data_IF_840448661113
#
_entry.id   IF_840448661113
#
_cell.length_a   1.000
_cell.length_b   1.000
_cell.length_c   1.000
_cell.angle_alpha   90.00
_cell.angle_beta   90.00
_cell.angle_gamma   90.00
#
_symmetry.space_group_name_H-M   'P 1'
#
loop_
_entity.id
_entity.type
_entity.pdbx_description
1 polymer ?
#
# COMPACT_ATOMS: atom_id res chain seq x y z
N UNK A 1 -14.85 66.82 11.96
CA UNK A 1 -15.57 65.48 12.62
C UNK A 1 -15.85 64.82 11.43
N UNK A 2 -14.83 63.65 11.56
CA UNK A 2 -15.22 61.96 12.22
C UNK A 2 -15.99 61.75 11.90
N UNK A 3 -15.91 60.62 11.06
CA UNK A 3 -15.72 59.18 11.29
C UNK A 3 -16.21 58.11 10.35
N UNK A 4 -15.15 57.89 9.26
CA UNK A 4 -15.55 55.86 9.46
C UNK A 4 -16.89 55.39 9.07
N UNK A 5 -16.40 54.64 7.88
CA UNK A 5 -17.01 53.56 7.28
C UNK A 5 -16.15 52.64 6.76
N UNK A 6 -15.01 51.68 6.96
CA UNK A 6 -14.68 50.86 6.50
C UNK A 6 -15.23 50.04 5.13
N UNK A 7 -13.90 50.39 4.22
CA UNK A 7 -13.56 48.99 3.41
C UNK A 7 -13.12 47.86 3.59
N UNK A 8 -13.60 47.12 3.80
CA UNK A 8 -13.27 45.67 3.58
C UNK A 8 -13.11 45.19 2.25
N UNK A 9 -11.58 45.42 2.28
CA UNK A 9 -11.26 44.66 0.71
C UNK A 9 -11.17 42.75 1.28
N UNK A 10 -11.77 42.24 1.11
CA UNK A 10 -11.68 40.93 0.78
C UNK A 10 -10.76 40.35 -0.01
N UNK A 11 -9.35 40.53 0.46
CA UNK A 11 -8.14 39.89 -0.30
C UNK A 11 -8.78 37.96 -0.11
N UNK A 12 -9.28 37.16 -1.21
CA UNK A 12 -8.86 36.34 -1.47
C UNK A 12 -7.91 35.50 -1.86
N UNK A 13 -6.60 35.55 -1.08
CA UNK A 13 -5.70 34.69 -1.41
C UNK A 13 -6.16 33.42 -1.31
N UNK A 14 -7.20 32.62 -2.07
CA UNK A 14 -6.88 31.48 -2.02
C UNK A 14 -6.55 30.68 -2.75
N UNK A 15 -4.85 30.06 -2.45
CA UNK A 15 -4.40 28.93 -2.89
C UNK A 15 -4.84 27.81 -3.41
N UNK A 16 -4.84 27.55 -4.72
CA UNK A 16 -5.34 26.02 -5.50
C UNK A 16 -4.66 25.23 -4.33
N UNK A 17 -5.58 24.48 -3.31
CA UNK A 17 -4.51 23.62 -2.50
C UNK A 17 -5.83 22.43 -2.88
N UNK A 18 -5.81 22.09 -4.49
CA UNK A 18 -6.91 21.26 -5.08
C UNK A 18 -5.88 19.95 -6.11
N UNK A 19 -5.73 19.24 -5.07
CA UNK A 19 -5.45 17.57 -5.73
C UNK A 19 -6.28 16.38 -4.63
N UNK A 20 -7.36 16.62 -4.84
CA UNK A 20 -8.82 15.75 -4.38
C UNK A 20 -8.44 14.11 -4.54
N UNK A 21 -8.13 13.95 -3.44
CA UNK A 21 -8.35 11.99 -3.24
C UNK A 21 -10.10 12.08 -3.27
N UNK A 22 -10.53 11.66 -5.19
CA UNK A 22 -11.69 11.59 -4.70
C UNK A 22 -11.77 10.26 -4.20
N UNK A 23 -12.72 9.99 -3.48
CA UNK A 23 -13.37 8.60 -2.95
C UNK A 23 -14.78 8.66 -4.15
N UNK A 24 -14.59 7.60 -5.12
CA UNK A 24 -15.12 7.33 -6.48
C UNK A 24 -15.51 5.48 -5.10
N UNK A 25 -17.09 5.69 -5.55
CA UNK A 25 -17.88 4.97 -4.92
C UNK A 25 -17.18 3.79 -3.13
N UNK A 26 -16.85 4.29 -2.42
CA UNK A 26 -16.66 4.39 -0.69
C UNK A 26 -15.41 2.89 -1.26
N UNK A 27 -15.37 2.47 -1.99
CA UNK A 27 -14.61 1.46 -2.13
C UNK A 27 -12.75 1.38 -2.71
N UNK A 28 -12.71 2.87 -2.74
CA UNK A 28 -11.27 3.45 -3.84
C UNK A 28 -10.86 4.49 -3.27
N UNK A 29 -9.74 4.80 -2.91
CA UNK A 29 -8.84 6.23 -3.16
C UNK A 29 -7.83 6.26 -4.16
N UNK A 30 -8.32 7.37 -5.02
CA UNK A 30 -7.80 7.69 -6.32
C UNK A 30 -6.65 8.95 -6.22
N UNK A 31 -5.32 8.43 -6.26
CA UNK A 31 -4.16 9.76 -6.46
C UNK A 31 -4.94 9.86 -8.00
N UNK A 32 -4.86 11.41 -8.29
CA UNK A 32 -4.73 11.72 -9.53
C UNK A 32 -3.60 11.86 -10.03
N UNK A 33 -3.46 11.63 -11.34
CA UNK A 33 -2.04 12.03 -12.36
C UNK A 33 -2.04 13.44 -12.82
N UNK A 34 -1.06 13.91 -13.05
CA UNK A 34 -0.85 15.57 -12.82
C UNK A 34 -1.33 16.02 -14.87
N UNK A 35 -1.11 15.07 -15.52
CA UNK A 35 -1.80 14.68 -17.07
C UNK A 35 -2.04 13.85 -17.32
N UNK A 36 -2.82 13.63 -18.70
CA UNK A 36 -3.19 12.35 -19.54
C UNK A 36 -2.07 11.34 -19.69
N UNK A 37 -0.64 11.75 -19.90
CA UNK A 37 0.41 11.53 -20.04
C UNK A 37 1.15 10.23 -18.97
N UNK A 38 -0.04 10.13 -17.57
CA UNK A 38 0.41 9.34 -16.88
C UNK A 38 -0.80 8.86 -16.22
N UNK A 39 -0.50 7.50 -16.10
CA UNK A 39 -1.73 6.78 -15.07
C UNK A 39 -2.11 7.26 -13.71
N UNK A 40 -2.80 7.48 -13.43
CA UNK A 40 -3.87 7.59 -12.24
C UNK A 40 -3.53 6.38 -11.08
N UNK A 41 -3.44 6.66 -9.93
CA UNK A 41 -2.90 5.65 -8.86
C UNK A 41 -4.21 5.17 -8.68
N UNK A 42 -5.02 3.96 -8.87
CA UNK A 42 -6.43 3.73 -8.00
C UNK A 42 -5.81 3.20 -6.77
N UNK A 43 -6.31 2.52 -5.57
CA UNK A 43 -6.04 1.79 -4.55
C UNK A 43 -7.59 1.53 -3.77
N UNK A 44 -7.66 -0.09 -3.13
CA UNK A 44 -8.99 0.15 -2.58
C UNK A 44 -8.94 0.91 -0.98
N UNK A 45 -10.15 0.82 -0.72
CA UNK A 45 -10.31 1.94 0.58
C UNK A 45 -10.87 1.05 1.38
N UNK A 46 -11.07 1.57 2.66
CA UNK A 46 -12.01 1.43 3.43
C UNK A 46 -12.42 2.17 4.79
N UNK A 47 -13.45 2.53 5.02
CA UNK A 47 -14.05 3.89 5.61
C UNK A 47 -13.20 4.98 5.25
N UNK A 48 -13.16 5.20 4.09
CA UNK A 48 -12.95 6.57 3.51
C UNK A 48 -11.19 6.44 3.19
N UNK A 49 -10.51 5.79 3.41
CA UNK A 49 -8.98 5.66 3.98
C UNK A 49 -8.14 4.40 2.76
N UNK A 50 -7.00 4.75 2.31
CA UNK A 50 -6.16 3.40 1.95
C UNK A 50 -6.45 2.21 2.50
N UNK A 51 -6.45 0.69 2.09
CA UNK A 51 -6.51 -0.31 2.62
C UNK A 51 -5.35 -0.98 1.53
N UNK A 52 -4.76 -1.41 2.83
CA UNK A 52 -3.36 -2.31 2.51
C UNK A 52 -3.51 -3.44 3.22
N UNK A 53 -2.29 -4.70 2.33
CA UNK A 53 -2.32 -5.93 3.03
C UNK A 53 -3.08 -6.75 2.38
N UNK A 54 -4.15 -7.79 2.77
CA UNK A 54 -4.87 -8.54 1.97
C UNK A 54 -6.22 -7.72 1.13
N UNK A 55 -5.99 -7.90 -0.42
CA UNK A 55 -7.10 -7.12 -0.92
C UNK A 55 -8.04 -8.01 -1.02
N UNK A 56 -9.12 -7.02 -1.43
CA UNK A 56 -10.72 -7.84 -1.97
C UNK A 56 -10.18 -8.19 -3.30
N UNK A 57 -10.58 -9.82 -3.78
CA UNK A 57 -10.15 -10.29 -4.53
C UNK A 57 -11.10 -10.10 -5.48
N UNK A 58 -12.36 -9.52 -5.37
CA UNK A 58 -13.51 -9.14 -5.97
C UNK A 58 -14.12 -10.81 -6.08
N UNK A 59 -14.03 -11.66 -5.09
CA UNK A 59 -14.64 -13.37 -5.83
C UNK A 59 -16.12 -13.45 -5.83
N UNK A 60 -16.90 -13.97 -6.85
CA UNK A 60 -18.04 -14.26 -6.89
C UNK A 60 -17.90 -15.43 -5.82
N UNK A 61 -19.16 -15.48 -4.87
CA UNK A 61 -19.60 -16.64 -4.05
C UNK A 61 -20.57 -17.02 -4.72
N UNK A 62 -20.64 -18.04 -5.73
CA UNK A 62 -21.56 -18.49 -5.99
C UNK A 62 -22.11 -19.61 -4.27
N UNK A 63 -22.82 -19.65 -4.20
CA UNK A 63 -23.86 -20.14 -3.16
C UNK A 63 -24.32 -21.45 -3.85
N UNK A 64 -23.65 -22.54 -3.73
CA UNK A 64 -24.12 -24.03 -4.31
C UNK A 64 -24.76 -24.59 -3.31
N UNK A 65 -26.21 -24.94 -2.93
CA UNK A 65 -26.67 -26.11 -2.47
C UNK A 65 -26.28 -27.32 -2.73
N UNK A 66 -25.30 -27.94 -1.82
CA UNK A 66 -25.42 -29.41 -2.57
C UNK A 66 -26.01 -29.78 -0.84
N UNK A 67 -27.09 -30.47 -0.74
CA UNK A 67 -27.59 -31.46 0.82
C UNK A 67 -27.25 -30.81 1.87
N UNK A 68 -27.83 -29.57 2.26
CA UNK A 68 -27.68 -29.58 3.43
C UNK A 68 -26.69 -28.21 4.09
N UNK A 69 -25.76 -28.77 3.20
CA UNK A 69 -24.82 -27.78 3.91
C UNK A 69 -24.30 -26.73 2.61
N UNK A 70 -24.15 -25.56 3.05
CA UNK A 70 -23.68 -24.02 2.49
C UNK A 70 -22.76 -23.98 2.69
N UNK A 71 -21.60 -24.49 1.60
CA UNK A 71 -20.06 -24.94 1.44
C UNK A 71 -19.75 -23.65 0.39
N UNK A 72 -19.23 -22.78 0.78
CA UNK A 72 -18.72 -21.69 -0.01
C UNK A 72 -17.77 -21.78 -0.76
N UNK A 73 -17.41 -22.96 -1.54
CA UNK A 73 -16.22 -22.97 -2.72
C UNK A 73 -15.96 -22.06 -3.65
N UNK A 74 -14.88 -21.16 -3.65
CA UNK A 74 -14.67 -20.36 -4.78
C UNK A 74 -14.78 -21.34 -6.14
N UNK A 75 -15.15 -20.88 -6.97
CA UNK A 75 -15.37 -21.19 -8.49
C UNK A 75 -14.60 -21.31 -8.96
N UNK A 76 -13.97 -22.95 -9.11
CA UNK A 76 -12.82 -23.37 -10.21
C UNK A 76 -13.34 -23.34 -11.59
N UNK A 77 -13.53 -22.34 -12.15
CA UNK A 77 -13.33 -22.22 -13.63
C UNK A 77 -14.59 -20.89 -14.29
N UNK A 78 -14.22 -20.26 -14.43
CA UNK A 78 -15.17 -18.71 -14.59
C UNK A 78 -14.86 -17.46 -14.25
N UNK A 79 -13.87 -16.97 -14.84
CA UNK A 79 -13.25 -16.02 -14.71
C UNK A 79 -14.05 -14.82 -15.20
N UNK A 80 -14.89 -14.12 -14.65
CA UNK A 80 -15.51 -12.75 -14.51
C UNK A 80 -14.74 -11.39 -15.39
N UNK A 81 -15.03 -10.54 -16.20
CA UNK A 81 -14.01 -10.01 -16.85
C UNK A 81 -14.09 -8.53 -15.94
N UNK A 82 -15.07 -8.44 -15.42
CA UNK A 82 -15.48 -7.15 -14.78
C UNK A 82 -13.94 -7.72 -13.45
N UNK A 83 -13.98 -8.43 -12.75
CA UNK A 83 -13.49 -9.01 -11.28
C UNK A 83 -12.08 -8.79 -11.23
N UNK A 84 -12.26 -9.32 -12.79
CA UNK A 84 -10.39 -9.54 -13.43
C UNK A 84 -9.72 -7.50 -13.56
N UNK A 85 -10.63 -7.00 -14.22
CA UNK A 85 -10.38 -6.07 -14.43
C UNK A 85 -9.95 -4.91 -13.30
N UNK A 86 -11.26 -4.96 -12.30
CA UNK A 86 -10.84 -4.65 -10.70
C UNK A 86 -9.37 -5.44 -10.24
N UNK A 87 -9.32 -6.36 -9.80
CA UNK A 87 -8.11 -6.70 -9.20
C UNK A 87 -6.93 -6.32 -9.76
N UNK A 88 -7.14 -6.27 -11.30
CA UNK A 88 -5.61 -5.59 -11.69
C UNK A 88 -5.00 -4.44 -11.47
N UNK A 89 -6.49 -3.65 -11.70
CA UNK A 89 -6.33 -2.03 -11.00
C UNK A 89 -5.50 -1.97 -9.85
N UNK A 90 -6.28 -2.58 -8.72
CA UNK A 90 -6.24 -2.35 -7.41
C UNK A 90 -4.16 -3.61 -7.16
N UNK A 91 -3.93 -4.41 -8.15
CA UNK A 91 -2.70 -4.54 -8.05
C UNK A 91 -1.59 -3.77 -8.84
N UNK A 92 -2.39 -3.22 -9.95
CA UNK A 92 -1.06 -2.02 -10.31
C UNK A 92 -0.81 -1.00 -9.79
N UNK A 93 -2.52 -0.63 -9.50
CA UNK A 93 -2.48 0.90 -8.40
C UNK A 93 -1.57 0.88 -7.11
N UNK A 94 -1.34 -0.48 -6.57
CA UNK A 94 -0.46 -0.74 -5.51
C UNK A 94 1.47 -0.50 -5.60
N UNK A 95 1.18 -1.36 -6.94
CA UNK A 95 2.83 -1.52 -7.62
C UNK A 95 3.31 0.09 -7.71
N UNK A 96 2.37 1.35 -8.13
CA UNK A 96 2.61 2.58 -8.67
C UNK A 96 2.46 3.54 -7.41
N UNK A 97 1.96 2.90 -6.42
CA UNK A 97 2.19 4.13 -5.32
C UNK A 97 3.32 3.82 -5.11
N UNK A 98 3.90 2.39 -4.69
CA UNK A 98 4.98 1.62 -4.20
C UNK A 98 6.31 2.39 -4.97
N UNK A 99 6.12 2.94 -6.43
CA UNK A 99 7.36 3.20 -7.49
C UNK A 99 7.02 5.44 -7.01
N UNK A 100 6.04 5.51 -6.81
CA UNK A 100 5.76 6.99 -6.64
C UNK A 100 6.58 7.50 -5.63
N UNK A 101 6.09 6.36 -4.38
CA UNK A 101 7.33 6.80 -3.13
C UNK A 101 8.38 6.36 -2.80
N UNK A 102 8.97 5.28 -3.98
CA UNK A 102 10.86 5.47 -4.48
C UNK A 102 10.88 6.76 -5.13
N UNK A 103 10.38 7.07 -6.33
CA UNK A 103 10.78 8.39 -6.84
C UNK A 103 11.10 9.42 -5.78
N UNK A 104 9.71 9.79 -4.62
CA UNK A 104 9.90 10.82 -3.47
C UNK A 104 11.07 10.86 -2.80
N UNK A 105 11.46 9.68 -2.57
CA UNK A 105 13.09 9.30 -1.62
C UNK A 105 14.54 9.17 -2.50
N UNK A 106 14.06 9.09 -3.58
CA UNK A 106 15.32 8.83 -4.74
C UNK A 106 15.78 10.82 -4.79
N UNK A 107 14.88 10.82 -5.15
CA UNK A 107 15.48 12.68 -5.38
C UNK A 107 16.78 13.32 -4.60
N UNK A 108 17.04 12.92 -3.36
CA UNK A 108 18.15 13.57 -2.95
C UNK A 108 19.62 12.85 -4.26
N UNK A 109 19.22 12.03 -5.03
CA UNK A 109 20.47 11.19 -6.20
C UNK A 109 20.33 11.71 -7.32
N UNK A 110 18.95 12.57 -7.96
CA UNK A 110 18.82 12.29 -8.92
C UNK A 110 19.81 13.41 -9.68
N UNK A 111 20.66 14.11 -8.47
CA UNK A 111 21.68 14.93 -8.88
C UNK A 111 22.70 14.25 -9.80
N UNK A 112 22.61 13.27 -9.40
CA UNK A 112 24.08 11.91 -10.14
C UNK A 112 23.30 11.44 -11.74
N UNK A 113 21.89 11.50 -11.92
CA UNK A 113 21.74 10.99 -13.14
C UNK A 113 22.06 11.75 -14.28
N UNK A 114 22.90 10.98 -14.84
CA UNK A 114 23.07 11.27 -16.49
C UNK A 114 21.99 11.39 -17.23
N UNK A 115 21.33 12.84 -17.37
CA UNK A 115 20.36 12.89 -17.89
C UNK A 115 20.66 13.11 -19.71
N UNK A 116 22.10 12.66 -20.27
CA UNK A 116 22.01 12.98 -21.61
C UNK A 116 22.70 11.80 -22.46
N UNK A 117 22.94 10.78 -21.49
CA UNK A 117 23.63 9.06 -22.21
C UNK A 117 23.13 7.95 -21.34
N UNK A 118 23.02 6.84 -21.89
CA UNK A 118 23.58 5.61 -21.15
C UNK A 118 24.34 5.17 -20.17
N UNK A 119 24.40 5.07 -18.72
CA UNK A 119 25.26 4.62 -18.11
C UNK A 119 25.65 3.30 -18.60
N UNK A 120 26.70 3.28 -18.51
CA UNK A 120 27.27 1.69 -19.04
C UNK A 120 28.05 1.13 -18.13
N UNK A 121 27.42 -0.46 -17.27
CA UNK A 121 28.28 -0.80 -16.46
C UNK A 121 29.44 -1.34 -16.36
N UNK A 122 30.75 -0.86 -15.18
CA UNK A 122 32.21 -1.66 -15.68
C UNK A 122 32.62 -1.59 -14.22
N UNK A 123 33.16 -2.45 -14.02
CA UNK A 123 33.78 -3.08 -12.57
C UNK A 123 34.28 -1.40 -11.96
N UNK A 124 34.95 -0.63 -12.18
CA UNK A 124 35.03 0.46 -11.76
C UNK A 124 34.51 1.58 -12.02
N UNK A 125 33.43 2.03 -11.44
CA UNK A 125 32.43 2.95 -11.71
C UNK A 125 32.79 3.85 -10.39
N UNK A 126 32.47 5.31 -10.44
CA UNK A 126 32.32 6.17 -9.44
C UNK A 126 30.90 6.00 -8.64
N UNK A 127 31.00 6.71 -7.47
CA UNK A 127 29.68 6.28 -6.91
C UNK A 127 28.38 7.04 -8.07
N UNK A 128 28.62 8.52 -8.33
CA UNK A 128 27.90 8.76 -9.37
C UNK A 128 27.82 8.42 -10.89
N UNK A 129 28.68 7.91 -11.16
CA UNK A 129 28.29 6.78 -11.93
C UNK A 129 27.36 5.58 -11.80
N UNK A 130 27.44 4.92 -10.49
CA UNK A 130 26.83 4.02 -9.65
C UNK A 130 25.41 4.44 -9.62
N UNK A 131 25.04 5.74 -8.88
CA UNK A 131 24.02 6.36 -8.94
C UNK A 131 23.20 6.30 -9.88
N UNK A 132 23.42 6.61 -11.47
CA UNK A 132 22.93 7.06 -12.86
C UNK A 132 22.63 5.51 -12.85
N UNK A 133 23.58 4.51 -13.27
CA UNK A 133 23.19 3.59 -13.54
C UNK A 133 22.07 2.52 -12.60
N UNK A 134 22.02 2.77 -11.87
CA UNK A 134 20.70 2.31 -10.70
C UNK A 134 19.94 3.51 -10.87
N UNK A 135 19.45 4.66 -10.90
CA UNK A 135 18.47 5.13 -11.55
C UNK A 135 17.85 5.56 -12.67
N UNK A 136 18.78 5.08 -13.48
CA UNK A 136 18.35 4.72 -14.88
C UNK A 136 17.62 3.67 -15.37
N UNK A 137 18.28 2.57 -14.55
CA UNK A 137 17.31 1.09 -14.27
C UNK A 137 15.83 1.39 -13.58
N UNK A 138 16.28 1.89 -12.47
CA UNK A 138 14.60 2.09 -11.79
C UNK A 138 13.61 3.26 -12.63
N UNK A 139 13.68 4.13 -13.61
CA UNK A 139 13.65 4.85 -14.05
C UNK A 139 12.67 3.97 -15.48
N UNK A 140 13.55 3.44 -16.22
CA UNK A 140 13.42 3.18 -17.10
C UNK A 140 12.87 1.35 -17.28
N UNK A 141 13.12 0.81 -16.36
CA UNK A 141 12.23 -0.25 -16.47
C UNK A 141 11.33 -0.78 -14.98
N UNK A 142 10.92 0.73 -13.93
CA UNK A 142 10.13 0.67 -13.43
C UNK A 142 9.04 1.84 -13.82
N UNK A 143 9.28 2.55 -13.55
CA UNK A 143 8.39 3.94 -13.75
C UNK A 143 8.03 4.43 -15.06
N UNK A 144 9.00 4.23 -15.99
CA UNK A 144 8.24 4.45 -17.44
C UNK A 144 7.14 3.68 -17.56
N UNK A 145 6.94 2.24 -17.67
CA UNK A 145 6.77 1.06 -18.27
C UNK A 145 5.28 1.22 -17.45
N UNK A 146 5.25 1.57 -16.09
CA UNK A 146 3.79 1.32 -15.22
C UNK A 146 3.33 2.48 -14.80
N UNK A 147 3.98 3.95 -14.67
CA UNK A 147 3.58 5.06 -14.74
C UNK A 147 3.06 5.85 -15.69
N UNK A 148 3.47 5.55 -17.18
CA UNK A 148 3.42 6.53 -18.33
C UNK A 148 2.34 5.67 -19.54
N UNK A 149 1.93 6.66 -19.98
CA UNK A 149 1.12 6.18 -20.98
C UNK A 149 0.90 6.84 -22.20
N UNK A 150 1.60 8.24 -21.85
CA UNK A 150 2.19 8.13 -23.83
C UNK A 150 3.52 7.64 -24.34
N UNK A 151 3.39 7.28 -25.00
CA UNK A 151 4.70 6.56 -25.77
C UNK A 151 5.99 7.68 -25.76
N UNK A 152 6.04 8.24 -25.99
CA UNK A 152 7.02 9.28 -25.79
C UNK A 152 7.94 9.10 -24.03
N UNK A 153 6.94 8.87 -22.85
CA UNK A 153 7.31 8.33 -21.42
C UNK A 153 7.56 6.40 -21.66
N UNK A 154 6.69 6.15 -21.90
CA UNK A 154 6.58 4.62 -21.69
C UNK A 154 7.68 3.67 -22.33
N UNK A 155 8.20 3.83 -23.57
CA UNK A 155 9.05 3.83 -24.45
C UNK A 155 10.61 4.14 -23.97
N UNK A 156 10.73 4.46 -22.56
CA UNK A 156 12.13 5.05 -22.34
C UNK A 156 13.39 3.38 -22.36
N UNK A 157 12.74 2.77 -22.05
CA UNK A 157 13.34 1.02 -22.47
C UNK A 157 14.17 0.60 -23.75
N UNK A 158 13.25 0.93 -24.65
CA UNK A 158 12.79 -0.01 -25.38
C UNK A 158 13.47 0.80 -27.07
N UNK A 159 13.44 -0.35 -27.63
CA UNK A 159 14.62 0.58 -29.04
C UNK A 159 15.05 -0.95 -29.73
N UNK A 160 15.33 -1.02 -30.84
CA UNK A 160 16.44 -1.86 -32.01
C UNK A 160 17.35 -2.11 -31.64
N UNK A 161 18.41 -0.39 -31.37
CA UNK A 161 19.79 -0.40 -31.07
C UNK A 161 19.63 0.33 -30.07
N UNK A 162 21.35 0.96 -29.94
CA UNK A 162 21.60 1.82 -29.22
C UNK A 162 21.17 3.23 -29.41
N UNK A 163 21.30 4.06 -30.35
CA UNK A 163 21.08 5.43 -30.62
C UNK A 163 19.23 5.29 -30.33
N UNK A 164 18.51 4.98 -31.22
CA UNK A 164 16.78 4.53 -30.49
C UNK A 164 16.94 4.28 -28.62
N UNK A 165 17.54 3.81 -28.32
CA UNK A 165 17.29 3.44 -26.92
C UNK A 165 17.85 4.73 -25.87
N UNK A 166 18.75 4.94 -26.29
CA UNK A 166 18.84 6.53 -26.21
C UNK A 166 18.62 7.44 -26.42
N UNK A 167 17.70 7.77 -27.59
CA UNK A 167 16.80 8.75 -27.85
C UNK A 167 15.43 8.61 -27.11
N UNK A 168 14.96 7.64 -26.83
CA UNK A 168 13.84 7.00 -26.52
C UNK A 168 13.84 7.44 -24.48
N UNK A 169 15.10 7.14 -24.02
CA UNK A 169 15.55 7.12 -22.86
C UNK A 169 15.22 9.16 -22.34
N UNK A 170 16.08 10.00 -23.33
CA UNK A 170 16.21 11.79 -23.43
C UNK A 170 14.82 11.98 -23.32
N UNK A 171 14.11 11.38 -24.63
CA UNK A 171 12.89 11.94 -24.43
C UNK A 171 12.00 11.90 -23.40
N UNK A 172 12.64 10.52 -22.73
CA UNK A 172 11.42 10.44 -21.23
C UNK A 172 11.93 11.34 -20.06
N UNK A 173 13.07 11.41 -20.06
CA UNK A 173 13.97 12.98 -19.29
C UNK A 173 13.34 14.20 -19.34
N UNK A 174 13.62 14.34 -20.71
CA UNK A 174 12.99 15.83 -21.31
C UNK A 174 11.13 16.20 -20.85
N UNK A 175 10.71 15.30 -21.14
CA UNK A 175 9.26 15.49 -21.29
C UNK A 175 8.46 14.95 -19.88
N UNK A 176 8.67 13.96 -19.02
CA UNK A 176 7.88 13.34 -18.22
C UNK A 176 8.32 12.99 -16.95
N UNK A 177 10.39 13.15 -16.42
CA UNK A 177 10.77 12.93 -15.57
C UNK A 177 10.24 14.19 -14.52
N UNK A 178 10.63 15.24 -15.13
CA UNK A 178 10.23 16.58 -13.74
C UNK A 178 8.87 16.46 -13.39
N UNK A 179 7.91 16.19 -13.89
CA UNK A 179 6.28 16.46 -13.96
C UNK A 179 6.25 14.81 -12.58
N UNK A 180 6.70 13.81 -13.18
CA UNK A 180 6.91 12.60 -12.14
C UNK A 180 7.12 12.65 -11.09
N UNK A 181 8.90 13.57 -11.06
CA UNK A 181 9.27 14.28 -9.48
C UNK A 181 8.15 14.75 -8.86
N UNK A 182 7.63 15.65 -9.19
CA UNK A 182 6.59 16.94 -8.76
C UNK A 182 5.50 16.27 -8.27
N UNK A 183 4.83 15.44 -9.00
CA UNK A 183 3.93 14.39 -8.82
C UNK A 183 4.19 13.41 -7.30
N UNK A 184 5.57 13.36 -7.23
CA UNK A 184 5.93 12.79 -6.36
C UNK A 184 6.09 13.17 -4.98
N UNK A 185 6.33 14.31 -5.00
CA UNK A 185 6.69 15.19 -3.89
C UNK A 185 4.84 14.91 -2.73
N UNK A 186 3.94 15.16 -3.73
CA UNK A 186 2.36 14.90 -3.24
C UNK A 186 2.03 13.61 -3.03
N UNK A 187 2.78 12.12 -2.59
CA UNK A 187 2.40 11.70 -2.19
C UNK A 187 2.99 11.49 -0.40
N UNK A 188 2.85 10.76 0.47
CA UNK A 188 3.03 10.59 1.90
C UNK A 188 2.84 12.14 2.39
N UNK A 189 2.19 12.91 2.40
CA UNK A 189 2.81 14.42 2.60
C UNK A 189 3.10 14.46 4.06
N UNK A 190 3.80 15.30 4.52
CA UNK A 190 4.78 15.08 5.91
C UNK A 190 5.00 13.81 6.17
N UNK A 191 5.23 13.42 4.86
CA UNK A 191 6.28 12.05 4.77
C UNK A 191 5.36 10.71 5.79
N UNK A 192 4.07 10.82 5.87
CA UNK A 192 3.07 10.26 6.52
C UNK A 192 2.04 9.43 5.92
N UNK A 193 2.01 8.31 6.29
CA UNK A 193 0.60 7.47 5.28
C UNK A 193 -0.24 7.10 6.39
N UNK A 194 -1.34 7.23 6.48
CA UNK A 194 -2.61 6.75 7.11
C UNK A 194 -3.36 5.67 6.38
N UNK A 195 -3.89 4.58 6.76
CA UNK A 195 -5.05 3.91 6.11
C UNK A 195 -5.21 2.52 7.21
N UNK A 196 -5.94 1.44 6.43
CA UNK A 196 -6.18 0.29 6.80
C UNK A 196 -5.76 -0.26 6.39
N UNK A 197 -4.27 -1.84 7.54
CA UNK A 197 -4.20 -2.70 7.29
C UNK A 197 -5.34 -4.14 6.98
N UNK A 198 -5.01 -4.90 6.75
CA UNK A 198 -5.67 -5.98 6.11
C UNK A 198 -4.80 -7.12 6.35
N UNK A 199 -4.91 -8.41 7.34
CA UNK A 199 -4.01 -9.56 7.43
C UNK A 199 -4.79 -10.65 8.21
N UNK A 200 -4.57 -11.76 7.72
CA UNK A 200 -5.23 -13.32 7.59
C UNK A 200 -4.81 -13.39 9.69
N UNK A 201 -6.01 -13.29 9.89
CA UNK A 201 -6.00 -14.01 11.44
C UNK A 201 -6.47 -15.46 11.45
N UNK A 202 -5.44 -16.42 11.40
CA UNK A 202 -5.99 -18.07 11.53
C UNK A 202 -6.56 -18.11 12.86
N UNK A 203 -7.25 -19.22 13.21
CA UNK A 203 -8.23 -19.75 13.78
C UNK A 203 -7.75 -21.31 13.71
N UNK A 204 -7.54 -21.36 15.42
CA UNK A 204 -7.16 -23.34 15.58
C UNK A 204 -8.37 -24.03 14.77
N UNK A 205 -7.90 -24.98 15.05
CA UNK A 205 -9.33 -26.38 13.96
C UNK A 205 -9.99 -26.68 15.60
N UNK A 206 -9.29 -26.55 16.61
CA UNK A 206 -10.21 -27.23 17.39
C UNK A 206 -11.05 -25.87 18.92
N UNK A 207 -11.81 -26.07 18.74
CA UNK A 207 -12.58 -25.20 19.53
C UNK A 207 -12.47 -25.77 21.11
N UNK A 208 -11.90 -24.86 21.81
CA UNK A 208 -11.44 -24.94 23.44
C UNK A 208 -13.27 -24.82 24.17
N UNK A 209 -13.85 -26.48 24.74
CA UNK A 209 -15.18 -25.80 25.13
C UNK A 209 -14.73 -25.57 26.55
N UNK A 210 -13.70 -26.00 27.54
CA UNK A 210 -13.34 -25.70 28.54
C UNK A 210 -13.29 -23.96 28.83
N UNK A 211 -12.30 -23.15 27.48
CA UNK A 211 -12.21 -21.55 27.41
C UNK A 211 -12.91 -20.85 26.85
N UNK A 212 -13.85 -21.76 25.96
CA UNK A 212 -14.77 -20.97 25.24
C UNK A 212 -14.11 -20.22 24.22
N UNK A 213 -13.06 -20.50 23.01
CA UNK A 213 -13.21 -20.05 22.33
C UNK A 213 -12.28 -20.89 21.25
N UNK A 214 -11.05 -19.75 20.20
CA UNK A 214 -10.76 -20.87 19.79
C UNK A 214 -8.74 -20.40 19.70
N UNK A 215 -7.70 -20.87 19.89
CA UNK A 215 -6.84 -20.02 19.56
C UNK A 215 -6.16 -19.14 18.45
N UNK A 216 -5.69 -18.40 18.59
CA UNK A 216 -5.64 -17.31 17.44
C UNK A 216 -4.35 -16.89 17.21
N UNK A 217 -3.87 -17.06 16.00
CA UNK A 217 -2.82 -16.49 15.53
C UNK A 217 -2.91 -15.57 14.40
N UNK A 218 -2.33 -14.08 14.89
CA UNK A 218 -1.95 -12.84 14.37
C UNK A 218 -0.23 -12.36 13.89
N UNK A 219 0.01 -12.25 12.57
CA UNK A 219 1.13 -11.83 12.28
C UNK A 219 0.98 -10.18 12.63
N UNK A 220 2.12 -9.35 13.33
CA UNK A 220 1.81 -8.26 12.85
C UNK A 220 2.88 -7.72 12.19
N UNK A 221 3.45 -8.60 11.29
CA UNK A 221 4.75 -8.17 10.06
C UNK A 221 3.86 -7.37 8.79
N UNK A 222 4.11 -6.35 8.37
CA UNK A 222 3.10 -5.57 7.81
C UNK A 222 4.03 -5.62 5.96
N UNK A 223 4.86 -6.50 5.91
CA UNK A 223 5.54 -7.14 4.80
C UNK A 223 4.60 -6.53 3.32
N UNK A 224 3.67 -6.40 3.21
CA UNK A 224 2.94 -6.48 2.06
C UNK A 224 2.12 -4.87 1.84
N UNK A 225 2.64 -3.75 2.74
CA UNK A 225 2.04 -2.56 1.87
C UNK A 225 2.66 -2.12 1.22
N UNK A 226 4.07 -2.19 0.87
CA UNK A 226 4.67 -1.90 -0.60
C UNK A 226 5.13 -3.25 -1.25
N UNK A 227 5.21 -2.90 -2.27
CA UNK A 227 5.09 -4.45 -3.40
C UNK A 227 6.85 -4.44 -3.43
N UNK A 228 6.64 -5.80 -3.30
CA UNK A 228 8.44 -6.36 -3.25
C UNK A 228 9.27 -6.53 -4.33
N UNK A 229 8.29 -6.11 -5.82
CA UNK A 229 8.63 -6.40 -7.01
C UNK A 229 9.76 -5.70 -7.57
N UNK A 230 11.12 -6.26 -8.14
CA UNK A 230 11.97 -5.39 -8.81
C UNK A 230 11.90 -4.33 -8.96
N UNK A 231 12.71 -3.37 -7.99
CA UNK A 231 13.08 -2.51 -7.64
C UNK A 231 13.88 -1.88 -6.36
N UNK A 232 13.27 -0.37 -5.64
CA UNK A 232 13.47 -0.17 -4.56
C UNK A 232 12.90 -0.61 -3.18
N UNK A 233 13.94 -1.48 -1.92
CA UNK A 233 13.30 -1.80 -1.23
C UNK A 233 12.90 -0.68 -0.23
N UNK A 234 11.82 -1.02 0.37
CA UNK A 234 10.78 -0.76 0.73
C UNK A 234 10.74 -1.55 2.19
N UNK A 235 11.14 -1.05 3.63
CA UNK A 235 11.22 -1.66 4.86
C UNK A 235 10.31 -0.76 5.60
N UNK A 236 9.45 -1.52 5.72
CA UNK A 236 8.53 -1.21 7.30
C UNK A 236 8.39 -1.98 8.65
N UNK A 237 8.63 -1.01 9.33
CA UNK A 237 9.47 -1.41 10.79
C UNK A 237 8.37 -1.06 12.37
N UNK A 238 8.03 -2.12 12.67
CA UNK A 238 7.09 -1.57 13.80
C UNK A 238 7.70 -0.95 15.07
N UNK A 239 7.20 0.24 15.24
CA UNK A 239 8.13 1.10 15.99
C UNK A 239 6.99 1.66 16.96
N UNK A 240 6.95 0.87 18.41
CA UNK A 240 5.71 1.16 19.07
C UNK A 240 5.70 2.85 19.70
N UNK A 241 4.53 3.58 19.70
CA UNK A 241 4.86 5.29 20.46
C UNK A 241 4.06 5.37 21.08
N UNK A 242 2.68 4.06 21.56
CA UNK A 242 1.72 4.19 22.52
C UNK A 242 2.32 3.04 23.40
N UNK A 243 1.60 2.73 24.90
CA UNK A 243 2.13 2.06 25.53
C UNK A 243 1.70 0.93 25.51
N UNK A 244 0.52 0.49 25.05
CA UNK A 244 -0.16 -0.59 24.54
C UNK A 244 0.66 -1.18 23.95
N UNK A 245 1.36 -0.70 22.44
CA UNK A 245 2.07 -1.08 21.73
C UNK A 245 3.36 -1.81 21.78
N UNK A 246 4.08 -1.43 23.25
CA UNK A 246 5.05 -1.51 23.74
C UNK A 246 4.33 -2.94 24.43
N UNK A 247 3.96 -3.26 25.22
CA UNK A 247 3.17 -4.41 25.92
C UNK A 247 3.14 -5.34 24.17
N UNK A 248 2.46 -5.01 23.69
CA UNK A 248 2.22 -5.67 22.33
C UNK A 248 3.59 -6.47 22.25
N UNK A 249 4.57 -5.36 21.47
CA UNK A 249 5.93 -5.44 21.34
C UNK A 249 6.88 -6.73 22.01
N UNK A 250 6.35 -6.70 23.23
CA UNK A 250 6.94 -7.92 24.06
C UNK A 250 6.18 -9.17 24.56
N UNK A 251 4.48 -8.75 23.77
CA UNK A 251 3.94 -10.35 24.03
C UNK A 251 4.39 -11.56 22.91
N UNK A 252 5.11 -10.75 21.77
CA UNK A 252 5.09 -11.90 20.41
C UNK A 252 6.07 -12.25 20.84
N UNK A 253 6.16 -13.41 19.77
CA UNK A 253 7.31 -14.24 19.50
C UNK A 253 8.13 -13.74 18.56
N UNK A 254 9.43 -14.28 18.64
CA UNK A 254 10.63 -13.98 17.52
C UNK A 254 10.03 -14.20 15.98
N UNK A 255 8.61 -14.49 15.83
CA UNK A 255 8.65 -14.07 14.08
C UNK A 255 7.79 -12.90 13.95
N UNK A 256 7.35 -12.22 15.44
CA UNK A 256 6.17 -11.15 15.74
C UNK A 256 4.94 -11.60 15.28
N UNK A 257 4.63 -12.85 15.67
CA UNK A 257 3.74 -13.54 15.84
C UNK A 257 2.57 -13.39 17.09
N UNK A 258 1.29 -12.96 17.38
CA UNK A 258 0.64 -13.06 18.11
C UNK A 258 -0.32 -14.00 18.85
N UNK A 259 -0.30 -14.62 19.30
CA UNK A 259 -1.04 -15.92 20.06
C UNK A 259 -1.97 -15.53 21.01
N UNK A 260 -2.87 -15.51 21.06
CA UNK A 260 -4.07 -15.54 21.85
C UNK A 260 -5.19 -16.02 21.93
N UNK A 261 -6.35 -16.26 22.92
CA UNK A 261 -7.77 -16.89 22.86
C UNK A 261 -8.45 -16.21 22.46
N UNK A 262 -8.81 -16.57 21.21
CA UNK A 262 -10.41 -16.05 20.59
C UNK A 262 -11.63 -16.41 21.16
N UNK A 263 -12.30 -15.50 22.37
CA UNK A 263 -13.37 -16.03 22.86
C UNK A 263 -14.95 -15.97 21.64
N UNK A 264 -15.46 -17.14 21.56
CA UNK A 264 -15.93 -17.03 20.83
C UNK A 264 -17.35 -18.06 21.56
N UNK A 265 -18.65 -17.87 21.58
CA UNK A 265 -19.78 -18.65 21.58
C UNK A 265 -19.85 -19.84 21.11
N UNK A 266 -20.43 -20.75 21.50
CA UNK A 266 -20.55 -22.54 21.13
C UNK A 266 -21.51 -22.31 19.80
N UNK A 267 -22.52 -21.80 19.71
CA UNK A 267 -23.09 -21.30 18.33
C UNK A 267 -22.38 -21.03 16.75
N UNK A 268 -21.60 -19.60 17.54
CA UNK A 268 -20.81 -18.83 16.24
C UNK A 268 -19.54 -19.82 16.23
N UNK A 269 -19.30 -20.48 16.81
CA UNK A 269 -17.98 -21.67 16.38
C UNK A 269 -18.66 -23.08 16.01
N UNK A 270 -19.95 -23.24 15.90
CA UNK A 270 -20.46 -23.93 15.03
C UNK A 270 -20.90 -23.46 14.16
N UNK A 271 -21.29 -22.41 13.94
CA UNK A 271 -21.64 -21.85 12.33
C UNK A 271 -20.10 -21.36 11.44
N UNK A 272 -18.87 -21.14 12.53
CA UNK A 272 -17.65 -21.35 11.37
C UNK A 272 -17.49 -22.30 11.18
N UNK A 273 -17.87 -24.14 11.83
CA UNK A 273 -17.18 -24.94 11.16
C UNK A 273 -17.87 -25.58 10.26
N UNK A 274 -19.01 -25.13 9.95
CA UNK A 274 -20.43 -25.35 9.11
C UNK A 274 -20.04 -24.86 8.00
N UNK A 275 -19.91 -23.48 8.27
CA UNK A 275 -18.93 -22.58 7.01
C UNK A 275 -17.89 -22.69 6.32
N UNK A 276 -16.96 -23.66 6.99
CA UNK A 276 -15.66 -23.87 6.96
C UNK A 276 -14.62 -22.52 7.23
N UNK A 277 -15.07 -21.60 7.70
CA UNK A 277 -14.21 -20.54 8.49
C UNK A 277 -13.73 -20.88 8.97
N UNK A 278 -12.05 -20.92 8.23
CA UNK A 278 -10.65 -21.25 9.40
C UNK A 278 -9.66 -19.73 9.60
N UNK A 279 -10.14 -18.88 8.72
CA UNK A 279 -9.86 -17.69 9.02
C UNK A 279 -10.29 -16.06 8.97
N UNK A 280 -9.65 -15.43 9.58
CA UNK A 280 -10.56 -14.20 9.67
C UNK A 280 -9.87 -13.04 9.42
N UNK A 281 -10.52 -11.94 8.71
CA UNK A 281 -9.63 -10.49 8.28
C UNK A 281 -9.79 -9.54 9.68
N UNK A 282 -8.46 -8.99 9.80
CA UNK A 282 -8.12 -8.69 10.98
C UNK A 282 -7.71 -7.42 10.53
N UNK A 283 -8.64 -6.32 10.74
CA UNK A 283 -7.93 -4.80 10.05
C UNK A 283 -7.70 -4.16 11.15
N UNK A 284 -6.64 -3.28 11.18
CA UNK A 284 -5.75 -2.43 11.85
C UNK A 284 -6.02 -0.88 11.28
N UNK A 285 -6.27 0.20 11.88
CA UNK A 285 -5.75 1.81 11.52
C UNK A 285 -4.39 1.92 11.51
N UNK A 286 -3.46 1.84 10.84
CA UNK A 286 -2.10 2.29 10.73
C UNK A 286 -1.88 3.62 10.71
N UNK A 287 -0.62 4.12 11.23
CA UNK A 287 -0.03 5.52 10.67
C UNK A 287 1.31 4.84 10.47
N UNK A 288 1.44 5.27 9.15
CA UNK A 288 3.32 4.99 8.55
C UNK A 288 3.77 6.47 8.38
N UNK A 289 4.91 6.58 8.90
CA UNK A 289 6.03 7.96 8.62
C UNK A 289 7.59 7.15 8.76
N UNK A 290 8.05 7.81 7.65
CA UNK A 290 9.39 7.69 6.68
C UNK A 290 10.58 8.03 8.11
N UNK A 291 11.55 6.96 8.43
CA UNK A 291 12.64 6.52 9.59
C UNK A 291 13.34 8.22 9.29
N UNK A 292 13.55 8.87 10.35
CA UNK A 292 14.71 10.45 9.70
C UNK A 292 16.10 9.42 9.72
N UNK A 293 16.32 8.12 9.11
CA UNK A 293 17.54 7.93 9.20
C UNK A 293 17.94 8.38 7.35
N UNK A 294 19.01 8.87 7.39
CA UNK A 294 19.29 9.42 5.91
C UNK A 294 19.43 7.73 5.08
N UNK A 295 19.19 7.88 3.60
CA UNK A 295 19.75 6.97 3.12
C UNK A 295 21.19 6.94 2.74
N UNK A 296 22.02 5.85 3.23
CA UNK A 296 23.17 5.84 2.30
C UNK A 296 23.72 5.44 1.27
N UNK A 297 22.78 5.25 0.23
CA UNK A 297 22.67 4.89 -1.10
C UNK A 297 21.44 4.70 -1.41
N UNK A 298 21.54 4.70 -3.40
CA UNK A 298 19.95 4.50 -3.80
C UNK A 298 20.44 2.86 -3.62
N UNK A 299 20.75 1.72 -3.48
CA UNK A 299 20.27 0.64 -3.18
C UNK A 299 19.98 0.00 -1.66
N UNK A 300 20.02 0.77 -0.86
CA UNK A 300 19.53 0.81 0.36
C UNK A 300 17.77 1.07 0.86
N UNK A 301 17.27 0.52 1.56
CA UNK A 301 16.04 0.51 2.09
C UNK A 301 15.62 1.16 2.32
N UNK A 302 14.46 2.27 1.88
CA UNK A 302 13.16 3.19 2.58
C UNK A 302 13.17 2.74 3.48
N UNK A 303 13.13 3.00 5.07
CA UNK A 303 12.42 2.52 6.16
C UNK A 303 11.34 3.40 6.82
N UNK A 304 10.38 2.92 6.94
CA UNK A 304 8.97 3.35 6.96
C UNK A 304 9.08 2.60 8.84
N UNK A 305 8.56 3.46 9.84
CA UNK A 305 7.94 3.46 10.61
C UNK A 305 6.85 2.91 11.08
N UNK A 306 6.23 2.30 11.37
CA UNK A 306 4.48 1.98 11.26
C UNK A 306 3.98 1.88 12.99
N UNK A 307 3.10 2.94 13.42
CA UNK A 307 2.29 2.19 14.59
C UNK A 307 0.58 2.34 14.29
N UNK A 308 -0.03 2.13 15.52
CA UNK A 308 -1.30 1.34 15.78
C UNK A 308 -2.11 3.29 15.68
N UNK A 309 -3.30 3.72 15.13
CA UNK A 309 -4.19 4.65 15.44
C UNK A 309 -4.81 4.52 16.64
N UNK A 310 -5.63 3.20 16.92
CA UNK A 310 -5.92 3.06 17.90
C UNK A 310 -5.87 1.60 18.63
N UNK A 311 -6.20 1.16 19.34
CA UNK A 311 -6.03 -0.17 19.98
C UNK A 311 -7.30 -1.07 19.35
N UNK A 312 -7.72 -0.68 18.93
CA UNK A 312 -8.85 -1.35 17.86
C UNK A 312 -8.50 -2.20 16.97
N UNK A 313 -8.95 -4.06 17.09
CA UNK A 313 -8.57 -4.54 15.46
C UNK A 313 -9.97 -5.41 15.63
N UNK A 314 -10.44 -4.72 14.84
CA UNK A 314 -11.98 -5.40 13.65
C UNK A 314 -11.73 -6.27 13.04
N UNK A 315 -12.50 -7.28 13.18
CA UNK A 315 -12.35 -8.77 12.63
C UNK A 315 -13.48 -9.03 11.82
N UNK A 316 -13.10 -9.28 10.44
CA UNK A 316 -14.26 -9.53 9.57
C UNK A 316 -14.50 -11.19 9.10
N UNK A 317 -15.60 -11.72 8.49
CA UNK A 317 -15.55 -13.67 8.04
C UNK A 317 -15.32 -13.24 6.92
N UNK A 318 -15.14 -12.08 6.13
CA UNK A 318 -15.16 -12.33 4.18
C UNK A 318 -13.98 -10.94 3.99
N UNK A 319 -13.20 -11.36 3.02
CA UNK A 319 -12.54 -10.02 2.38
C UNK A 319 -12.73 -8.93 1.99
N UNK A 320 -13.92 -9.16 1.09
CA UNK A 320 -14.23 -7.89 1.50
C UNK A 320 -15.20 -6.10 2.32
N UNK A 321 -14.50 -7.39 3.72
CA UNK A 321 -14.95 -6.38 4.94
C UNK A 321 -16.44 -6.00 5.38
N UNK A 322 -17.09 -6.72 4.88
CA UNK A 322 -18.38 -6.60 4.68
C UNK A 322 -19.26 -7.33 6.26
N UNK A 323 -18.91 -8.35 6.39
CA UNK A 323 -19.68 -8.85 7.79
C UNK A 323 -18.40 -9.08 8.68
N UNK A 324 -18.71 -7.63 9.14
CA UNK A 324 -17.98 -7.31 10.65
C UNK A 324 -18.80 -8.71 11.52
N UNK A 325 -17.42 -9.14 12.82
CA UNK A 325 -17.54 -10.32 13.25
C UNK A 325 -17.66 -9.95 14.92
N UNK A 326 -16.18 -9.50 15.29
CA UNK A 326 -16.17 -8.65 16.21
C UNK A 326 -14.71 -7.41 16.44
N UNK A 327 -14.75 -6.55 17.24
CA UNK A 327 -13.68 -5.78 17.46
C UNK A 327 -13.41 -6.40 18.70
N UNK A 328 -11.55 -6.39 18.76
CA UNK A 328 -11.29 -6.18 19.92
C UNK A 328 -10.00 -5.32 20.41
N UNK A 329 -9.73 -5.33 21.11
CA UNK A 329 -9.10 -4.69 21.68
C UNK A 329 -7.01 -5.08 21.86
N UNK A 330 -6.32 -4.60 20.97
CA UNK A 330 -5.08 -5.10 21.04
C UNK A 330 -4.10 -5.43 22.41
N UNK A 331 -4.80 -4.54 23.11
CA UNK A 331 -4.24 -3.72 24.82
C UNK A 331 -4.52 -5.33 25.81
N UNK A 332 -5.81 -5.59 25.35
CA UNK A 332 -5.80 -6.94 26.24
C UNK A 332 -5.53 -8.67 25.56
N UNK A 333 -5.28 -8.26 24.32
CA UNK A 333 -4.50 -9.45 23.64
C UNK A 333 -3.10 -9.97 24.47
N UNK A 334 -2.38 -8.69 25.44
CA UNK A 334 -0.94 -8.73 26.01
C UNK A 334 -1.04 -9.49 27.02
N UNK A 335 -2.38 -9.46 27.55
CA UNK A 335 -2.49 -9.77 29.47
C UNK A 335 -2.55 -11.00 29.49
#
# INVERSE_FOLDING_TARGET
MVRSCLLIVLCFLGVLSGNAQSINDKEMVVYQAPSDKFASITLQAHKGLPRFGVPNMYREQTGGIRQGMRTVRPVRGGKNPVSNDKNKLVTTGKNNLSLLVGLKYLQPFMEDLDRERLTTLTSNMSEKESNSAFLQRFLRSQVAPNLCLADECKNANQGKNEFERLRNYTSFVDNCLDPLLDWSKNVMENDELVGYHVSMLNIGNNYDFDKKGYTAYHSLMLNNIFTRKQGILNQVVFKPVKPFEEALQNSVDRSKTLKFLLHIDEQTAERFQKEGIKRLYAVKKIKLQRSNKPMESVSKAIEFNYSHESADLELYTDEALTQHFKTLSLADLTN
#
